data_IF_946761226023
#
_entry.id   IF_946761226023
#
_cell.length_a   1.000
_cell.length_b   1.000
_cell.length_c   1.000
_cell.angle_alpha   90.00
_cell.angle_beta   90.00
_cell.angle_gamma   90.00
#
_symmetry.space_group_name_H-M   'P 1'
#
loop_
_entity.id
_entity.type
_entity.pdbx_description
1 polymer ?
#
# COMPACT_ATOMS: atom_id res chain seq x y z
N UNK A 1 -0.84 31.58 22.65
CA UNK A 1 -0.90 30.18 21.16
C UNK A 1 -1.15 30.81 20.48
N UNK A 2 -0.29 30.62 19.26
CA UNK A 2 0.14 30.82 17.74
C UNK A 2 -1.28 30.27 17.34
N UNK A 3 -1.63 30.85 16.34
CA UNK A 3 -2.89 30.12 15.36
C UNK A 3 -2.41 28.62 15.08
N UNK A 4 -1.01 28.28 14.65
CA UNK A 4 -0.78 26.98 14.63
C UNK A 4 -0.83 26.35 15.58
N UNK A 5 -0.86 26.79 17.16
CA UNK A 5 -0.77 25.58 18.37
C UNK A 5 -2.11 26.54 19.11
N UNK A 6 -3.38 25.90 18.57
CA UNK A 6 -4.47 26.78 18.68
C UNK A 6 -5.02 25.96 20.41
N UNK A 7 -5.11 24.29 20.18
CA UNK A 7 -5.13 23.56 20.98
C UNK A 7 -4.25 23.54 22.55
N UNK A 8 -3.22 23.37 22.14
CA UNK A 8 -2.12 22.94 22.65
C UNK A 8 -0.71 23.78 22.66
N UNK A 9 0.01 23.84 23.52
CA UNK A 9 1.65 24.21 23.44
C UNK A 9 2.54 22.84 23.48
N UNK A 10 2.42 21.63 23.19
CA UNK A 10 3.04 20.39 22.89
C UNK A 10 2.77 20.07 21.49
N UNK A 11 1.95 20.58 20.34
CA UNK A 11 1.62 20.51 19.40
C UNK A 11 0.95 21.73 18.52
N UNK A 12 1.33 21.58 17.44
CA UNK A 12 0.89 22.92 16.38
C UNK A 12 -0.43 22.31 15.87
N UNK A 13 -0.22 21.49 14.94
CA UNK A 13 -1.84 21.51 14.00
C UNK A 13 -2.14 20.04 15.13
N UNK A 14 -2.59 20.25 16.22
CA UNK A 14 -3.12 18.96 16.95
C UNK A 14 -3.92 17.80 16.03
N UNK A 15 -4.85 18.64 15.26
CA UNK A 15 -5.73 17.40 14.24
C UNK A 15 -4.99 16.96 13.18
N UNK A 16 -4.25 17.29 12.17
CA UNK A 16 -3.43 17.24 11.22
C UNK A 16 -2.06 16.12 12.02
N UNK A 17 -1.76 15.98 13.57
CA UNK A 17 -0.67 15.30 14.01
C UNK A 17 -1.56 14.42 14.46
N UNK A 18 -2.31 13.77 15.04
CA UNK A 18 -3.17 12.80 15.72
C UNK A 18 -4.00 11.84 14.50
N UNK A 19 -4.53 12.40 13.64
CA UNK A 19 -4.77 11.77 11.80
C UNK A 19 -4.14 10.56 11.49
N UNK A 20 -2.57 11.46 11.62
CA UNK A 20 -1.47 10.25 11.25
C UNK A 20 -1.09 8.90 12.12
N UNK A 21 -1.96 8.90 13.71
CA UNK A 21 -1.94 7.56 14.67
C UNK A 21 -2.09 6.45 13.16
N UNK A 22 -3.67 7.05 12.53
CA UNK A 22 -4.04 5.41 11.53
C UNK A 22 -2.81 5.30 10.86
N UNK A 23 -1.96 5.70 9.74
CA UNK A 23 -0.91 5.43 9.37
C UNK A 23 -0.08 4.29 9.96
N UNK A 24 0.20 4.80 11.52
CA UNK A 24 0.85 4.12 12.13
C UNK A 24 0.45 2.88 12.45
N UNK A 25 -0.85 3.21 12.99
CA UNK A 25 -1.81 2.18 13.57
C UNK A 25 -1.95 0.83 12.16
N UNK A 26 -1.99 1.44 11.00
CA UNK A 26 -2.36 0.17 9.92
C UNK A 26 -1.06 0.14 9.78
N UNK A 27 0.31 0.72 9.57
CA UNK A 27 1.61 -0.19 9.49
C UNK A 27 2.06 -0.91 10.58
N UNK A 28 1.49 -1.13 11.82
CA UNK A 28 1.97 -2.29 12.67
C UNK A 28 0.98 -3.44 12.03
N UNK A 29 -0.10 -3.38 12.11
CA UNK A 29 -1.56 -4.31 11.24
C UNK A 29 -1.05 -4.92 9.82
N UNK A 30 -0.68 -3.95 9.56
CA UNK A 30 -0.19 -4.87 7.96
C UNK A 30 1.20 -5.55 7.91
N UNK A 31 2.48 -5.22 8.90
CA UNK A 31 3.60 -5.42 9.41
C UNK A 31 2.87 -6.84 9.87
N UNK A 32 2.59 -7.05 10.77
CA UNK A 32 2.12 -7.93 11.58
C UNK A 32 1.46 -9.34 10.84
N UNK A 33 0.48 -8.75 9.83
CA UNK A 33 0.03 -9.67 8.93
C UNK A 33 0.63 -10.08 7.67
N UNK A 34 1.80 -9.15 7.43
CA UNK A 34 2.76 -9.91 6.48
C UNK A 34 3.69 -11.11 7.08
N UNK A 35 4.17 -10.82 8.54
CA UNK A 35 4.70 -11.90 9.04
C UNK A 35 3.80 -12.88 9.88
N UNK A 36 3.04 -12.99 10.15
CA UNK A 36 1.99 -14.09 10.36
C UNK A 36 1.65 -14.97 9.18
N UNK A 37 1.25 -14.58 8.27
CA UNK A 37 0.69 -15.37 7.10
C UNK A 37 2.23 -15.07 6.02
N UNK A 38 3.10 -14.79 6.02
CA UNK A 38 4.26 -15.33 5.84
C UNK A 38 4.40 -14.69 4.16
N UNK A 39 3.69 -13.44 4.23
CA UNK A 39 3.90 -13.32 2.76
C UNK A 39 5.32 -12.18 2.61
N UNK A 40 5.55 -12.59 1.19
CA UNK A 40 6.76 -11.45 0.71
C UNK A 40 7.30 -10.26 1.59
N UNK A 41 8.62 -10.63 1.64
CA UNK A 41 9.45 -9.63 2.68
C UNK A 41 9.05 -7.93 1.97
N UNK A 42 9.56 -7.75 0.68
CA UNK A 42 9.02 -6.61 -0.02
C UNK A 42 8.09 -5.59 0.51
N UNK A 43 6.88 -6.14 0.64
CA UNK A 43 5.49 -5.66 1.17
C UNK A 43 5.78 -5.41 2.83
N UNK A 44 6.55 -6.32 3.55
CA UNK A 44 7.14 -5.93 5.11
C UNK A 44 7.78 -4.28 4.86
N UNK A 45 9.06 -4.74 4.26
CA UNK A 45 9.68 -3.17 4.13
C UNK A 45 8.79 -2.09 3.51
N UNK A 46 7.70 -2.47 2.67
CA UNK A 46 6.80 -1.61 2.35
C UNK A 46 5.63 -0.67 3.09
N UNK A 47 5.63 -1.85 4.14
CA UNK A 47 4.60 -1.25 5.37
C UNK A 47 5.88 -0.48 6.39
N UNK A 48 7.00 -1.11 6.25
CA UNK A 48 7.90 0.09 7.21
C UNK A 48 8.23 1.80 6.71
N UNK A 49 8.23 1.39 5.39
CA UNK A 49 8.30 2.91 4.61
C UNK A 49 7.02 3.61 4.52
N UNK A 50 6.00 2.99 4.80
CA UNK A 50 4.34 3.44 4.79
C UNK A 50 4.34 4.28 6.57
N UNK A 51 4.36 3.35 7.20
CA UNK A 51 5.20 4.02 8.90
C UNK A 51 5.99 4.69 8.81
N UNK A 52 6.81 5.17 7.78
CA UNK A 52 7.65 6.09 8.11
C UNK A 52 6.95 7.30 7.53
N UNK A 53 6.21 7.31 6.24
CA UNK A 53 5.42 8.36 6.17
C UNK A 53 4.54 8.88 7.52
N UNK A 54 3.81 8.25 7.83
CA UNK A 54 2.92 8.36 9.40
C UNK A 54 3.68 9.17 9.98
N UNK A 55 4.95 8.39 10.43
CA UNK A 55 5.97 9.08 11.52
C UNK A 55 6.55 10.45 11.19
N UNK A 56 6.75 10.39 10.06
CA UNK A 56 7.44 11.80 9.50
C UNK A 56 5.98 13.29 9.70
N UNK A 57 5.24 12.67 8.86
CA UNK A 57 4.23 13.57 8.92
C UNK A 57 3.37 13.52 10.67
N UNK A 58 3.25 12.77 11.13
CA UNK A 58 3.00 13.22 12.83
C UNK A 58 4.26 14.41 12.97
N UNK A 59 5.89 13.55 12.82
CA UNK A 59 6.41 14.40 13.36
C UNK A 59 6.56 16.18 13.08
N UNK A 60 6.06 16.44 12.01
CA UNK A 60 5.71 17.43 10.87
C UNK A 60 5.10 18.22 11.70
N UNK A 61 3.91 18.06 11.49
CA UNK A 61 2.59 18.55 12.01
C UNK A 61 2.54 18.83 13.32
N UNK A 62 3.24 18.00 14.15
CA UNK A 62 3.72 18.72 15.66
C UNK A 62 4.24 19.65 15.75
N UNK A 63 5.77 19.83 15.05
CA UNK A 63 6.82 20.96 15.24
C UNK A 63 7.08 21.85 14.30
N UNK A 64 6.23 21.82 12.99
CA UNK A 64 6.45 22.57 12.09
C UNK A 64 7.90 22.79 10.85
N UNK A 65 9.02 22.02 12.25
CA UNK A 65 10.05 22.17 11.57
C UNK A 65 10.59 21.83 9.92
N UNK A 66 11.13 22.50 9.30
CA UNK A 66 11.95 21.81 8.07
C UNK A 66 12.29 20.93 7.77
N UNK A 67 13.00 20.31 9.10
CA UNK A 67 14.05 18.54 8.73
C UNK A 67 12.96 17.74 8.92
N UNK A 68 11.80 18.17 9.61
CA UNK A 68 10.68 17.11 10.23
C UNK A 68 9.69 17.11 8.60
N UNK A 69 9.41 18.34 7.87
CA UNK A 69 9.24 18.15 6.78
C UNK A 69 9.60 17.27 5.82
N UNK A 70 10.95 17.39 5.70
CA UNK A 70 12.13 16.49 4.47
C UNK A 70 11.54 15.04 4.99
N UNK A 71 11.63 14.70 6.47
CA UNK A 71 11.56 13.43 6.74
C UNK A 71 9.73 12.91 6.23
N UNK A 72 8.30 13.52 6.29
CA UNK A 72 7.48 12.83 5.47
C UNK A 72 7.42 13.46 3.69
N UNK A 73 8.09 14.51 3.44
CA UNK A 73 7.42 14.67 2.08
C UNK A 73 8.64 13.20 1.68
N UNK A 74 9.97 13.66 1.94
CA UNK A 74 10.85 12.24 1.10
C UNK A 74 10.52 11.10 1.33
N UNK A 75 10.03 10.53 2.57
CA UNK A 75 9.81 9.59 2.71
C UNK A 75 8.71 8.71 2.18
N UNK A 76 7.62 9.65 1.41
CA UNK A 76 6.73 9.01 0.35
C UNK A 76 7.00 8.85 -0.75
N UNK A 77 7.93 9.39 -1.54
CA UNK A 77 9.06 9.26 -2.34
C UNK A 77 9.78 8.05 -2.54
N UNK A 78 10.35 7.52 -1.67
CA UNK A 78 11.42 6.33 -0.85
C UNK A 78 10.61 5.13 -1.19
N UNK A 79 9.69 5.36 -0.44
CA UNK A 79 8.22 4.17 -0.54
C UNK A 79 7.81 3.87 -1.53
N UNK A 80 7.25 5.07 -2.50
CA UNK A 80 6.96 4.89 -3.88
C UNK A 80 8.28 4.36 -4.51
N UNK A 81 9.91 4.69 -5.19
CA UNK A 81 10.54 3.64 -5.51
C UNK A 81 10.62 2.59 -4.98
N UNK A 82 10.34 2.37 -4.01
CA UNK A 82 10.86 0.29 -3.54
C UNK A 82 9.21 -0.27 -4.14
N UNK A 83 7.93 0.41 -4.42
CA UNK A 83 6.33 -0.32 -5.19
C UNK A 83 7.31 -0.28 -6.33
N UNK A 84 7.87 0.85 -6.87
CA UNK A 84 8.16 0.57 -8.51
C UNK A 84 9.10 -0.68 -8.62
N UNK A 85 10.28 -0.79 -7.82
CA UNK A 85 10.95 -2.07 -8.04
C UNK A 85 10.53 -2.96 -7.85
N UNK A 86 9.72 -3.47 -6.55
CA UNK A 86 8.68 -4.65 -6.34
C UNK A 86 8.13 -4.65 -7.85
N UNK A 87 7.10 -3.92 -8.11
CA UNK A 87 6.46 -4.16 -9.48
C UNK A 87 6.98 -4.52 -10.75
N UNK A 88 7.94 -3.55 -10.91
CA UNK A 88 9.01 -4.01 -12.32
C UNK A 88 10.22 -4.73 -12.35
N UNK A 89 10.01 -5.03 -10.68
CA UNK A 89 11.37 -6.42 -11.31
C UNK A 89 11.28 -7.76 -10.98
N UNK A 90 9.57 -7.36 -11.09
CA UNK A 90 8.90 -9.05 -11.14
C UNK A 90 9.03 -9.60 -12.91
N UNK A 91 9.85 -11.09 -12.17
CA UNK A 91 9.71 -11.66 -13.74
C UNK A 91 11.09 -11.12 -14.37
N UNK A 92 11.69 -10.70 -13.72
CA UNK A 92 12.71 -10.25 -14.73
C UNK A 92 14.49 -10.21 -14.38
N UNK A 93 15.04 -10.64 -15.47
CA UNK A 93 16.35 -11.13 -15.39
C UNK A 93 17.13 -9.96 -14.09
N UNK A 94 18.35 -10.65 -13.77
CA UNK A 94 19.15 -10.12 -12.70
C UNK A 94 19.61 -8.62 -13.00
N UNK A 95 20.42 -8.41 -13.95
CA UNK A 95 20.67 -7.56 -14.68
C UNK A 95 19.67 -6.61 -14.95
N UNK A 96 18.53 -6.84 -15.09
CA UNK A 96 17.63 -5.61 -14.77
C UNK A 96 17.01 -4.87 -13.76
N UNK A 97 16.88 -6.11 -13.26
CA UNK A 97 17.03 -5.77 -11.44
C UNK A 97 17.25 -4.89 -10.80
N UNK A 98 19.29 -5.22 -11.16
CA UNK A 98 20.06 -4.23 -10.40
C UNK A 98 19.93 -2.93 -11.20
N UNK A 99 20.06 -2.45 -12.30
CA UNK A 99 19.71 -1.07 -13.38
C UNK A 99 18.43 -0.62 -12.59
N UNK A 100 17.48 -1.06 -12.43
CA UNK A 100 16.22 -0.66 -12.17
C UNK A 100 16.51 -0.32 -10.86
N UNK A 101 16.95 -1.08 -9.65
CA UNK A 101 17.18 -0.86 -8.72
C UNK A 101 18.55 0.63 -8.55
N UNK A 102 19.57 0.84 -9.27
CA UNK A 102 20.78 1.41 -9.14
C UNK A 102 20.08 3.35 -9.84
N UNK A 103 19.11 2.92 -10.77
CA UNK A 103 17.76 3.75 -11.43
C UNK A 103 17.32 4.34 -10.31
N UNK A 104 16.95 3.67 -9.47
CA UNK A 104 15.56 3.87 -8.81
C UNK A 104 16.35 5.03 -7.31
N UNK A 105 17.42 4.26 -7.08
CA UNK A 105 18.37 4.82 -6.77
C UNK A 105 18.64 6.18 -6.55
N UNK A 106 19.33 6.38 -7.73
CA UNK A 106 19.78 7.90 -8.12
C UNK A 106 18.19 8.56 -8.75
N UNK A 107 17.55 8.16 -9.28
CA UNK A 107 16.38 9.74 -9.11
C UNK A 107 15.58 9.16 -7.71
N UNK A 108 15.94 8.30 -6.76
CA UNK A 108 15.28 8.85 -5.43
C UNK A 108 16.31 9.98 -5.06
N UNK A 109 17.96 9.81 -4.94
CA UNK A 109 18.71 11.01 -4.50
C UNK A 109 19.12 12.26 -5.24
N UNK A 110 18.41 11.94 -6.56
CA UNK A 110 18.33 13.28 -7.31
C UNK A 110 17.06 14.11 -6.67
N UNK A 111 15.61 13.58 -6.58
CA UNK A 111 15.15 13.94 -6.10
C UNK A 111 15.05 14.91 -4.91
N UNK A 112 15.52 13.69 -3.88
CA UNK A 112 16.06 14.98 -3.06
C UNK A 112 17.14 16.07 -2.70
N UNK A 113 18.01 15.80 -3.28
CA UNK A 113 18.86 17.29 -3.27
C UNK A 113 18.20 18.18 -4.31
N UNK A 114 17.39 17.81 -5.17
CA UNK A 114 16.80 19.00 -5.89
C UNK A 114 15.86 19.68 -4.99
N UNK A 115 15.04 18.72 -4.29
CA UNK A 115 13.88 19.35 -3.71
C UNK A 115 14.20 20.11 -2.70
N UNK A 116 15.64 19.52 -1.85
CA UNK A 116 16.13 20.67 -0.57
C UNK A 116 16.66 22.08 -1.35
N UNK A 117 17.54 21.51 -2.50
CA UNK A 117 18.11 23.29 -3.47
C UNK A 117 16.58 23.70 -3.63
N UNK A 118 15.83 23.22 -4.43
CA UNK A 118 14.44 24.45 -4.55
C UNK A 118 13.43 24.80 -3.68
N UNK A 119 13.33 24.02 -2.55
CA UNK A 119 12.55 24.22 -1.36
C UNK A 119 10.79 24.13 -1.50
N UNK A 120 10.69 23.95 -3.31
CA UNK A 120 9.11 24.24 -3.63
C UNK A 120 8.11 23.23 -3.63
N UNK A 121 7.35 22.75 -2.94
CA UNK A 121 6.53 21.75 -2.50
C UNK A 121 5.81 21.89 -3.66
N UNK A 122 5.42 22.09 -5.10
CA UNK A 122 4.75 22.01 -6.15
C UNK A 122 5.93 20.89 -6.75
N UNK A 123 7.29 21.07 -7.00
CA UNK A 123 7.99 20.24 -7.02
C UNK A 123 8.11 18.31 -6.75
N UNK A 124 7.78 18.28 -5.21
CA UNK A 124 7.35 16.78 -4.69
C UNK A 124 6.44 16.25 -5.17
N UNK A 125 5.66 17.40 -4.65
CA UNK A 125 3.65 16.78 -5.31
C UNK A 125 3.95 16.52 -6.49
N UNK A 126 4.63 16.71 -8.18
CA UNK A 126 4.75 16.55 -9.16
C UNK A 126 5.66 15.13 -9.50
N UNK A 127 6.17 14.98 -8.63
CA UNK A 127 7.57 13.41 -8.60
C UNK A 127 6.72 12.52 -8.21
N UNK A 128 6.19 12.62 -7.07
CA UNK A 128 5.08 12.01 -6.32
C UNK A 128 3.96 11.46 -7.02
N UNK A 129 3.29 12.50 -7.60
CA UNK A 129 2.65 12.04 -8.31
C UNK A 129 2.39 11.19 -9.46
N UNK A 130 3.88 11.67 -10.34
CA UNK A 130 3.94 10.87 -11.54
C UNK A 130 4.71 9.52 -11.22
N UNK A 131 5.35 9.46 -10.21
CA UNK A 131 6.02 8.22 -9.72
C UNK A 131 4.73 6.98 -9.38
N UNK A 132 3.79 7.69 -8.55
CA UNK A 132 3.09 6.93 -7.96
C UNK A 132 1.43 6.40 -9.18
N UNK A 133 1.65 7.44 -10.28
CA UNK A 133 0.71 6.83 -11.57
C UNK A 133 1.50 5.85 -12.21
N UNK A 134 2.34 5.97 -12.30
CA UNK A 134 3.85 5.36 -12.92
C UNK A 134 3.61 3.64 -12.61
N UNK A 135 3.75 3.48 -11.35
CA UNK A 135 3.95 2.18 -10.75
C UNK A 135 2.69 1.66 -10.20
N UNK A 136 1.20 2.40 -10.40
CA UNK A 136 0.07 2.33 -10.12
C UNK A 136 -0.45 1.31 -11.48
N UNK A 137 -0.41 2.39 -12.87
CA UNK A 137 -0.76 1.88 -13.56
C UNK A 137 0.08 0.81 -14.11
N UNK A 138 0.84 0.47 -14.06
CA UNK A 138 2.02 -0.57 -14.12
C UNK A 138 1.33 -1.83 -13.70
N UNK A 139 1.25 -1.93 -11.96
CA UNK A 139 0.71 -2.60 -11.51
C UNK A 139 -0.99 -3.25 -11.74
N UNK A 140 -1.86 -2.19 -12.36
CA UNK A 140 -3.23 -2.83 -13.10
C UNK A 140 -3.01 -3.71 -14.41
N UNK A 141 -1.61 -3.20 -15.47
CA UNK A 141 -1.77 -3.77 -16.47
C UNK A 141 -0.96 -5.27 -15.74
N UNK A 142 -0.60 -5.50 -14.80
CA UNK A 142 0.20 -6.62 -14.59
C UNK A 142 -1.03 -7.35 -14.70
N UNK A 143 -1.88 -7.10 -13.78
CA UNK A 143 -2.84 -7.26 -12.89
C UNK A 143 -3.98 -8.29 -14.55
N UNK A 144 -3.99 -7.13 -15.25
CA UNK A 144 -5.27 -7.87 -15.95
C UNK A 144 -4.34 -8.44 -17.39
N UNK A 145 -3.42 -8.63 -17.11
CA UNK A 145 -2.44 -9.37 -18.57
C UNK A 145 -2.10 -10.79 -17.93
N UNK A 146 -2.25 -10.73 -16.77
CA UNK A 146 -1.04 -12.10 -16.20
C UNK A 146 -3.14 -12.91 -15.42
N UNK A 147 -4.20 -12.32 -14.91
CA UNK A 147 -5.17 -13.06 -13.95
C UNK A 147 -6.00 -13.30 -15.37
N UNK A 148 -6.45 -11.57 -16.14
CA UNK A 148 -7.73 -12.27 -16.82
C UNK A 148 -7.83 -13.29 -18.30
N UNK A 149 -8.13 -14.26 -18.08
CA UNK A 149 -8.18 -15.39 -18.72
C UNK A 149 -8.11 -15.44 -20.32
N UNK A 150 -8.60 -14.12 -21.02
CA UNK A 150 -8.67 -13.92 -21.94
C UNK A 150 -7.21 -13.12 -22.85
N UNK A 151 -6.78 -12.55 -21.65
CA UNK A 151 -5.50 -12.17 -21.90
C UNK A 151 -4.40 -13.16 -21.72
N UNK A 152 -4.25 -13.48 -20.61
CA UNK A 152 -3.09 -14.68 -20.38
C UNK A 152 -3.03 -15.61 -21.65
N UNK A 153 -4.49 -16.15 -22.28
CA UNK A 153 -4.34 -17.01 -23.45
C UNK A 153 -3.58 -16.05 -24.52
N UNK A 154 -3.68 -15.12 -24.72
CA UNK A 154 -3.59 -14.17 -25.97
C UNK A 154 -1.82 -13.80 -25.76
N UNK A 155 -1.25 -13.76 -24.81
CA UNK A 155 0.01 -12.91 -24.25
C UNK A 155 0.62 -14.33 -23.74
N UNK A 156 0.53 -15.76 -23.37
CA UNK A 156 1.04 -16.64 -23.10
C UNK A 156 2.01 -17.23 -24.11
N UNK A 157 3.27 -17.30 -23.34
CA UNK A 157 4.29 -17.51 -24.48
C UNK A 157 4.53 -19.20 -24.76
N UNK A 158 4.68 -20.13 -25.56
CA UNK A 158 4.50 -21.24 -25.92
C UNK A 158 4.78 -22.42 -24.23
N UNK A 159 5.81 -21.37 -24.03
CA UNK A 159 5.93 -22.18 -22.68
C UNK A 159 4.91 -22.37 -21.48
N UNK A 160 4.50 -21.47 -21.41
CA UNK A 160 3.36 -21.66 -20.31
C UNK A 160 1.79 -22.33 -21.32
N UNK A 161 1.98 -22.70 -21.89
CA UNK A 161 0.63 -23.72 -22.58
C UNK A 161 0.93 -24.97 -22.05
N UNK A 162 1.79 -25.13 -21.64
CA UNK A 162 1.74 -26.85 -20.66
C UNK A 162 0.50 -26.56 -19.41
N UNK A 163 -0.78 -26.48 -20.25
CA UNK A 163 -2.18 -27.03 -19.41
C UNK A 163 -1.24 -28.31 -18.81
N UNK A 164 -1.75 -28.75 -17.80
CA UNK A 164 -1.39 -30.49 -17.66
C UNK A 164 -2.59 -30.68 -18.42
N UNK A 165 -1.95 -32.34 -19.45
CA UNK A 165 -3.02 -32.87 -20.16
C UNK A 165 -3.69 -33.48 -19.33
N UNK A 166 -4.47 -33.38 -18.45
CA UNK A 166 -5.63 -34.20 -17.50
C UNK A 166 -6.10 -33.10 -17.31
N UNK A 167 -5.79 -32.22 -17.23
CA UNK A 167 -7.05 -31.07 -16.71
C UNK A 167 -8.77 -30.81 -17.56
N UNK A 168 -9.41 -31.74 -16.83
CA UNK A 168 -10.94 -31.62 -17.23
C UNK A 168 -11.48 -30.64 -17.77
N UNK A 169 -12.41 -30.66 -18.63
CA UNK A 169 -12.95 -29.43 -19.36
C UNK A 169 -13.75 -28.75 -18.30
N UNK A 170 -14.29 -29.40 -16.93
CA UNK A 170 -15.00 -28.86 -16.14
C UNK A 170 -14.13 -28.07 -15.33
N UNK A 171 -12.70 -28.37 -15.26
CA UNK A 171 -11.41 -27.95 -13.74
C UNK A 171 -11.44 -26.44 -14.85
N UNK A 172 -11.02 -26.72 -16.08
CA UNK A 172 -10.25 -25.22 -16.80
C UNK A 172 -11.80 -24.21 -16.50
N UNK A 173 -13.01 -24.35 -16.85
CA UNK A 173 -13.98 -23.71 -16.92
C UNK A 173 -14.47 -23.19 -15.11
N UNK A 174 -13.95 -23.73 -14.17
CA UNK A 174 -14.10 -23.56 -12.88
C UNK A 174 -12.92 -22.77 -12.58
N UNK A 175 -11.61 -22.84 -13.37
CA UNK A 175 -10.76 -21.87 -13.09
C UNK A 175 -10.25 -20.85 -13.66
N UNK A 176 -11.22 -20.59 -14.51
CA UNK A 176 -11.82 -19.00 -15.85
C UNK A 176 -12.28 -18.95 -14.67
N UNK A 177 -13.88 -19.30 -14.18
CA UNK A 177 -14.39 -18.59 -13.05
C UNK A 177 -13.94 -17.64 -12.31
N UNK A 178 -13.05 -18.28 -11.21
CA UNK A 178 -12.35 -18.27 -10.38
C UNK A 178 -11.59 -16.77 -10.24
N UNK A 179 -10.85 -17.17 -11.69
CA UNK A 179 -9.88 -15.89 -12.26
C UNK A 179 -11.02 -14.21 -12.36
N UNK A 180 -12.15 -14.60 -13.02
CA UNK A 180 -12.94 -13.56 -13.14
C UNK A 180 -13.23 -12.77 -11.62
N UNK A 181 -13.64 -13.73 -10.62
CA UNK A 181 -14.15 -13.59 -9.65
C UNK A 181 -12.96 -12.65 -8.90
N UNK A 182 -11.67 -13.02 -8.69
CA UNK A 182 -10.41 -12.41 -8.37
C UNK A 182 -10.10 -11.36 -9.08
N UNK A 183 -10.29 -11.26 -10.14
CA UNK A 183 -10.12 -9.83 -11.22
C UNK A 183 -11.48 -8.93 -10.46
N UNK A 184 -12.60 -9.00 -10.42
CA UNK A 184 -13.37 -8.34 -9.98
C UNK A 184 -13.40 -7.88 -8.85
N UNK A 185 -12.73 -8.80 -7.47
CA UNK A 185 -12.03 -8.12 -6.60
C UNK A 185 -11.40 -7.42 -6.28
N UNK A 186 -10.61 -7.50 -7.27
CA UNK A 186 -8.96 -6.76 -7.24
C UNK A 186 -9.30 -5.22 -7.75
N UNK A 187 -10.50 -5.31 -8.94
CA UNK A 187 -10.96 -4.02 -9.43
C UNK A 187 -11.83 -3.13 -8.42
N UNK A 188 -12.72 -3.85 -7.58
CA UNK A 188 -13.15 -3.19 -6.16
C UNK A 188 -12.13 -2.59 -5.60
N UNK A 189 -11.05 -3.50 -5.45
CA UNK A 189 -10.22 -3.12 -4.31
C UNK A 189 -9.63 -1.49 -4.95
N UNK A 190 -9.78 -1.09 -6.05
CA UNK A 190 -8.34 -0.52 -6.80
C UNK A 190 -9.61 0.66 -7.18
N UNK A 191 -10.57 0.56 -7.35
CA UNK A 191 -11.73 1.82 -7.49
C UNK A 191 -11.87 2.12 -6.08
N UNK A 192 -12.20 1.46 -5.08
CA UNK A 192 -12.59 1.97 -3.95
C UNK A 192 -11.21 2.68 -3.45
N UNK A 193 -10.61 2.39 -3.03
CA UNK A 193 -9.05 2.73 -2.71
C UNK A 193 -8.68 3.99 -3.65
N UNK A 194 -8.31 3.79 -4.46
CA UNK A 194 -8.25 4.97 -5.22
C UNK A 194 -9.53 6.24 -4.75
N UNK A 195 -10.64 5.33 -5.00
CA UNK A 195 -11.28 7.02 -4.88
C UNK A 195 -11.61 7.71 -3.42
N UNK A 196 -11.23 6.85 -2.44
CA UNK A 196 -10.28 7.15 -1.02
C UNK A 196 -9.40 8.28 -1.39
N UNK A 197 -8.01 7.69 -2.12
CA UNK A 197 -6.94 8.46 -2.29
C UNK A 197 -7.08 9.94 -2.76
N UNK A 198 -8.31 9.75 -4.33
CA UNK A 198 -8.12 10.84 -4.77
C UNK A 198 -9.56 12.15 -3.99
N UNK A 199 -9.91 11.10 -3.03
CA UNK A 199 -11.39 12.34 -2.59
C UNK A 199 -10.53 12.42 -1.40
N UNK A 200 -9.51 12.15 -0.95
CA UNK A 200 -8.60 12.49 0.09
C UNK A 200 -7.74 13.63 -0.65
N UNK A 201 -6.96 13.70 -1.78
CA UNK A 201 -6.45 15.15 -2.35
C UNK A 201 -6.92 16.11 -3.07
N UNK A 202 -8.74 15.75 -3.55
CA UNK A 202 -9.39 16.43 -3.78
C UNK A 202 -9.97 17.57 -2.27
N UNK A 203 -9.96 16.76 -1.06
CA UNK A 203 -10.64 17.81 -0.10
C UNK A 203 -9.17 18.33 0.78
N UNK A 204 -7.84 18.06 0.36
CA UNK A 204 -6.58 18.73 0.67
C UNK A 204 -6.46 20.32 -0.66
N UNK A 205 -6.64 19.47 -1.70
CA UNK A 205 -6.55 20.52 -2.78
C UNK A 205 -7.65 22.15 -2.31
N UNK A 206 -9.02 21.72 -1.90
CA UNK A 206 -9.79 22.62 -1.27
C UNK A 206 -9.23 23.16 -0.36
N UNK A 207 -9.00 23.08 0.46
CA UNK A 207 -8.19 23.21 1.64
C UNK A 207 -7.11 24.43 1.72
N UNK A 208 -6.12 24.28 0.56
CA UNK A 208 -4.86 24.66 0.32
C UNK A 208 -5.60 26.13 -0.73
N UNK A 209 -6.64 25.68 -1.41
CA UNK A 209 -7.14 26.90 -2.54
C UNK A 209 -8.30 27.89 -1.71
N UNK A 210 -8.39 27.35 -0.53
CA UNK A 210 -9.84 28.35 0.38
C UNK A 210 -9.29 28.36 1.28
N UNK A 211 -8.14 28.45 2.14
CA UNK A 211 -7.25 28.51 3.35
C UNK A 211 -7.70 29.66 4.57
N UNK A 212 -7.60 30.63 3.77
CA UNK A 212 -8.35 31.89 4.59
C UNK A 212 -9.82 31.93 4.54
N UNK A 213 -10.84 31.03 4.53
CA UNK A 213 -11.94 31.26 3.98
C UNK A 213 -12.26 30.11 5.21
N UNK A 214 -11.83 28.63 4.88
CA UNK A 214 -11.68 27.60 5.89
C UNK A 214 -11.21 28.12 7.01
N UNK A 215 -9.75 28.68 7.74
CA UNK A 215 -9.61 28.73 8.69
C UNK A 215 -10.60 29.88 9.22
N UNK A 216 -11.41 30.76 8.67
CA UNK A 216 -11.93 31.71 9.48
C UNK A 216 -13.14 31.30 9.98
N UNK A 217 -13.83 29.70 9.39
CA UNK A 217 -14.97 29.16 9.56
C UNK A 217 -14.66 28.39 10.79
N UNK A 218 -13.83 27.59 10.83
CA UNK A 218 -12.48 26.59 11.77
C UNK A 218 -12.94 27.11 13.38
N UNK A 219 -12.34 28.82 12.73
CA UNK A 219 -12.26 29.60 14.10
C UNK A 219 -13.59 29.76 15.00
N UNK A 220 -14.70 30.24 13.89
CA UNK A 220 -15.99 30.78 14.15
C UNK A 220 -16.69 29.70 14.67
N UNK A 221 -16.39 28.66 14.40
CA UNK A 221 -17.04 27.16 14.90
C UNK A 221 -16.84 26.69 16.02
N UNK A 222 -15.47 26.52 16.00
CA UNK A 222 -14.83 26.17 17.27
C UNK A 222 -14.77 24.37 17.55
N UNK A 223 -14.07 24.27 18.54
CA UNK A 223 -14.07 22.96 18.82
C UNK A 223 -15.68 22.28 19.74
N UNK A 224 -15.78 21.34 19.46
CA UNK A 224 -15.29 20.12 18.30
C UNK A 224 -15.56 20.19 17.28
N UNK A 225 -16.55 20.44 16.75
CA UNK A 225 -17.12 20.90 15.10
C UNK A 225 -16.11 21.59 14.05
N UNK A 226 -15.16 22.38 14.77
CA UNK A 226 -14.29 22.81 13.76
C UNK A 226 -13.08 21.98 13.19
N UNK A 227 -13.20 20.74 13.92
CA UNK A 227 -12.29 19.20 13.47
C UNK A 227 -12.66 18.72 12.36
N UNK A 228 -14.31 18.88 11.58
CA UNK A 228 -14.67 18.61 10.31
C UNK A 228 -14.18 19.52 9.14
N UNK A 229 -13.50 20.78 9.43
CA UNK A 229 -12.78 22.01 8.59
C UNK A 229 -11.21 21.61 8.61
N UNK A 230 -11.16 20.33 9.35
CA UNK A 230 -9.59 19.94 9.27
C UNK A 230 -9.28 19.17 8.08
N UNK A 231 -9.14 20.00 6.57
CA UNK A 231 -9.19 19.29 5.11
C UNK A 231 -7.84 18.65 5.03
N UNK A 232 -6.70 19.19 5.74
CA UNK A 232 -5.48 18.32 5.99
C UNK A 232 -5.93 17.04 6.69
N UNK A 233 -5.93 17.34 7.59
CA UNK A 233 -6.68 15.92 8.45
C UNK A 233 -7.42 14.94 8.29
N UNK A 234 -8.25 14.92 7.24
CA UNK A 234 -9.15 14.50 6.30
C UNK A 234 -8.50 13.33 5.63
N UNK A 235 -7.27 14.11 4.74
CA UNK A 235 -6.28 14.08 3.75
C UNK A 235 -5.36 12.91 4.36
N UNK A 236 -4.78 12.95 5.68
CA UNK A 236 -3.97 11.95 6.01
C UNK A 236 -4.98 10.53 6.04
N UNK A 237 -6.20 10.89 6.95
CA UNK A 237 -7.18 9.76 6.98
C UNK A 237 -7.27 9.11 5.95
N UNK A 238 -7.58 9.48 4.89
CA UNK A 238 -8.20 8.85 3.24
C UNK A 238 -7.15 8.61 2.68
N UNK A 239 -5.41 9.14 2.54
CA UNK A 239 -4.54 9.05 1.50
C UNK A 239 -3.92 7.29 2.94
N UNK A 240 -3.89 7.73 3.94
CA UNK A 240 -3.86 6.49 4.59
C UNK A 240 -4.20 5.55 4.55
N UNK A 241 -6.11 5.18 4.31
CA UNK A 241 -6.61 4.32 3.96
C UNK A 241 -6.10 3.48 2.33
N UNK A 242 -6.26 4.60 1.34
CA UNK A 242 -6.23 4.16 0.28
C UNK A 242 -4.46 3.32 -0.23
N UNK A 243 -3.91 3.88 0.96
CA UNK A 243 -2.41 3.01 0.46
C UNK A 243 -2.22 1.63 1.28
N UNK A 244 -3.10 1.95 2.28
CA UNK A 244 -3.28 0.65 3.00
C UNK A 244 -4.00 -0.31 1.88
N UNK A 245 -5.11 0.37 1.10
CA UNK A 245 -5.69 -0.67 0.03
C UNK A 245 -4.65 -1.38 -0.74
N UNK A 246 -4.12 -0.49 -1.51
CA UNK A 246 -2.92 -0.43 -2.55
C UNK A 246 -1.78 -1.89 -2.16
N UNK A 247 -1.48 -1.32 -0.83
CA UNK A 247 -0.27 -2.79 -0.36
C UNK A 247 -1.06 -4.19 -0.09
N UNK A 248 -2.62 -4.10 0.33
CA UNK A 248 -2.69 -5.25 0.73
C UNK A 248 -3.39 -5.78 -0.81
N UNK A 249 -3.88 -4.95 -1.70
CA UNK A 249 -3.98 -5.44 -3.09
C UNK A 249 -2.85 -5.97 -3.95
N UNK A 250 -1.94 -5.46 -4.06
CA UNK A 250 -0.20 -5.37 -4.23
C UNK A 250 -0.17 -7.00 -3.71
N UNK A 251 -0.23 -7.68 -2.24
CA UNK A 251 0.16 -8.69 -1.87
C UNK A 251 -0.82 -9.62 -2.55
N UNK A 252 -1.86 -9.76 -2.76
CA UNK A 252 -3.05 -10.47 -3.17
C UNK A 252 -2.59 -10.47 -4.57
N UNK A 253 -2.50 -9.44 -5.52
CA UNK A 253 -1.77 -10.12 -6.62
C UNK A 253 -0.81 -10.58 -6.51
N UNK A 254 0.49 -10.46 -5.46
CA UNK A 254 1.83 -11.32 -5.32
C UNK A 254 1.51 -12.79 -5.48
N UNK A 255 0.47 -12.75 -4.64
CA UNK A 255 -0.16 -14.67 -4.38
C UNK A 255 -0.86 -15.06 -5.92
N UNK A 256 -1.83 -14.34 -6.55
CA UNK A 256 -2.23 -14.49 -7.63
C UNK A 256 -1.23 -14.85 -8.84
N UNK A 257 -0.36 -14.03 -9.15
CA UNK A 257 0.39 -13.74 -9.91
C UNK A 257 1.82 -15.11 -9.73
N UNK A 258 2.00 -15.81 -8.55
CA UNK A 258 3.14 -16.84 -8.13
C UNK A 258 1.84 -17.92 -8.06
N UNK A 259 0.65 -18.14 -8.80
CA UNK A 259 -0.52 -18.81 -8.79
C UNK A 259 -0.46 -19.46 -6.98
N UNK A 260 -0.34 -18.40 -5.87
CA UNK A 260 -0.54 -19.43 -4.58
C UNK A 260 -2.34 -19.09 -4.59
N UNK A 261 -2.86 -18.81 -4.91
CA UNK A 261 -4.62 -18.74 -4.91
C UNK A 261 -5.56 -19.47 -4.11
N UNK A 262 -4.71 -20.73 -3.95
CA UNK A 262 -5.30 -22.13 -3.24
C UNK A 262 -4.59 -22.20 -1.88
N UNK A 263 -3.60 -21.70 -1.76
CA UNK A 263 -3.16 -21.00 0.06
C UNK A 263 -3.46 -20.14 0.61
N UNK A 264 -4.13 -18.84 0.01
CA UNK A 264 -4.16 -17.69 0.61
C UNK A 264 -5.53 -16.84 -0.62
N UNK A 265 -6.70 -16.35 0.65
CA UNK A 265 -7.59 -15.91 0.20
C UNK A 265 -7.68 -14.11 1.13
N UNK A 266 -8.15 -13.57 0.23
CA UNK A 266 -8.38 -12.45 0.44
C UNK A 266 -9.86 -12.24 1.13
N UNK A 267 -9.55 -11.81 2.00
CA UNK A 267 -10.75 -11.79 3.38
C UNK A 267 -11.22 -10.02 3.64
N UNK A 268 -12.44 -9.90 3.04
CA UNK A 268 -12.90 -8.53 2.98
C UNK A 268 -14.28 -8.45 2.92
N UNK A 269 -14.99 -9.13 4.18
CA UNK A 269 -16.19 -9.15 4.47
C UNK A 269 -17.38 -8.85 4.06
N UNK A 270 -17.03 -7.07 4.24
CA UNK A 270 -17.51 -5.86 4.24
C UNK A 270 -16.96 -5.20 3.40
N UNK A 271 -17.47 -4.32 2.69
CA UNK A 271 -16.52 -2.80 1.98
C UNK A 271 -16.34 -1.54 2.69
N UNK A 272 -17.07 -1.53 4.38
CA UNK A 272 -16.06 -0.76 5.06
C UNK A 272 -15.65 -1.54 6.68
N UNK A 273 -14.73 -2.95 6.48
CA UNK A 273 -14.20 -3.35 6.53
C UNK A 273 -12.61 -3.23 6.28
N UNK A 274 -11.81 -3.68 6.82
CA UNK A 274 -10.60 -3.13 5.98
C UNK A 274 -9.97 -4.82 5.53
N UNK A 275 -9.53 -5.06 4.25
CA UNK A 275 -9.03 -5.86 3.35
C UNK A 275 -7.95 -6.37 4.37
N UNK A 276 -7.53 -8.11 3.95
CA UNK A 276 -6.40 -8.44 4.53
C UNK A 276 -6.46 -10.14 3.71
N UNK A 277 -5.10 -10.11 3.18
CA UNK A 277 -4.59 -11.52 2.66
C UNK A 277 -4.00 -12.23 4.06
N UNK A 278 -5.18 -13.93 4.01
CA UNK A 278 -4.19 -14.74 5.22
C UNK A 278 -4.77 -16.04 3.78
N UNK A 279 -3.95 -16.81 5.00
CA UNK A 279 -3.83 -18.19 4.93
C UNK A 279 -5.27 -19.07 4.88
N UNK A 280 -5.74 -19.59 3.96
CA UNK A 280 -6.71 -20.38 3.81
C UNK A 280 -7.08 -21.49 5.20
N UNK A 281 -7.79 -21.45 5.37
CA UNK A 281 -7.99 -22.28 7.19
C UNK A 281 -7.29 -24.15 6.83
N UNK A 282 -7.58 -24.42 5.69
CA UNK A 282 -7.43 -25.55 5.04
C UNK A 282 -6.07 -26.26 5.35
N UNK A 283 -5.33 -24.85 4.60
CA UNK A 283 -4.02 -24.99 4.56
C UNK A 283 -3.21 -24.77 5.67
N UNK A 284 -3.81 -24.25 6.72
CA UNK A 284 -3.17 -23.68 8.22
C UNK A 284 -3.34 -25.60 8.79
N UNK A 285 -4.10 -25.70 8.67
CA UNK A 285 -4.27 -27.22 9.33
C UNK A 285 -2.74 -28.48 9.31
N UNK A 286 -2.68 -28.17 7.53
CA UNK A 286 -1.60 -28.83 7.10
C UNK A 286 -0.46 -28.34 7.74
N UNK A 287 -0.31 -27.12 7.67
CA UNK A 287 1.58 -26.59 8.07
C UNK A 287 1.30 -27.00 9.61
N UNK A 288 0.10 -26.56 10.49
CA UNK A 288 0.45 -26.82 11.46
C UNK A 288 0.78 -27.96 12.02
N UNK A 289 0.08 -29.10 11.47
CA UNK A 289 -0.07 -30.92 11.45
C UNK A 289 1.43 -31.52 11.09
N UNK A 290 1.89 -30.59 9.89
CA UNK A 290 3.45 -31.26 9.51
C UNK A 290 4.46 -30.45 10.82
N UNK A 291 4.27 -29.34 11.08
CA UNK A 291 5.24 -29.16 12.37
C UNK A 291 5.14 -29.56 13.93
N UNK A 292 4.16 -30.27 14.20
CA UNK A 292 3.32 -31.05 15.55
C UNK A 292 4.15 -31.97 15.29
N UNK A 293 4.30 -32.70 13.43
CA UNK A 293 4.27 -33.89 13.18
C UNK A 293 5.92 -34.47 13.44
N UNK A 294 7.13 -33.20 13.35
CA UNK A 294 8.46 -33.40 13.38
C UNK A 294 8.73 -33.44 14.88
N UNK A 295 8.00 -32.63 15.87
CA UNK A 295 8.64 -32.99 17.35
C UNK A 295 7.94 -33.86 18.19
N UNK A 296 6.97 -35.09 17.53
CA UNK A 296 6.82 -36.01 18.06
C UNK A 296 7.66 -37.77 17.79
N UNK A 297 8.85 -37.36 16.54
CA UNK A 297 9.34 -38.59 16.32
C UNK A 297 10.79 -38.73 16.69
N UNK A 298 11.11 -37.65 17.09
CA UNK A 298 12.70 -37.62 17.93
C UNK A 298 12.80 -38.65 19.83
N UNK A 299 11.30 -38.54 20.26
CA UNK A 299 11.36 -39.31 21.27
C UNK A 299 11.22 -40.63 21.58
N UNK A 300 11.72 -41.13 20.45
CA UNK A 300 11.35 -42.97 20.60
C UNK A 300 11.89 -44.06 19.97
N UNK A 301 13.22 -44.21 20.11
CA UNK A 301 14.06 -44.64 20.10
C UNK A 301 15.71 -45.13 20.92
N UNK A 302 15.13 -45.24 22.21
CA UNK A 302 16.20 -46.04 23.05
C UNK A 302 15.79 -46.41 24.12
N UNK A 303 15.65 -47.98 24.27
CA UNK A 303 16.45 -48.93 25.03
C UNK A 303 15.50 -50.59 24.68
#
# INVERSE_FOLDING_TARGET
MTEDYYATIYSAEIVNTLTNLLFIWLCIKGSRNCLKYDHDSVFLVAFLGYGAVGTGSFLFHSTLKYPMQLVDELSMIYTTCLMCYATFSFSQSRIFRQVLAFSLIFLSVFITLYYHYLQDPDFHQNAFALLTATVLFRSMYVMEVNIRPSLRKKYATTELSHEHPDTSHSDRLANEKRQYEILKEMWLMVGLGLSIFLGGFGIWSLDNHYCSTVRQWRHEIGLPWGLLLEGHGWWHLMTGIGSYFYLVWGIWLRHCLNDRQDEYVLNWPHYFSLPEVITRPEHSKISNGARNGHTKDESRKSV
#
